data_IF_899566384650
#
_entry.id   IF_899566384650
#
_cell.length_a   1.000
_cell.length_b   1.000
_cell.length_c   1.000
_cell.angle_alpha   90.00
_cell.angle_beta   90.00
_cell.angle_gamma   90.00
#
_symmetry.space_group_name_H-M   'P 1'
#
loop_
_entity.id
_entity.type
_entity.pdbx_description
1 polymer ?
#
# COMPACT_ATOMS: atom_id res chain seq x y z
N UNK A 1 -45.38 37.88 16.55
CA UNK A 1 -44.44 36.73 17.35
C UNK A 1 -43.68 35.74 16.34
N UNK A 2 -42.26 36.35 15.71
CA UNK A 2 -41.83 35.05 14.37
C UNK A 2 -41.50 33.84 15.75
N UNK A 3 -41.98 33.12 15.62
CA UNK A 3 -41.89 31.40 15.98
C UNK A 3 -40.42 31.45 15.67
N UNK A 4 -39.63 30.99 16.58
CA UNK A 4 -37.91 30.77 15.78
C UNK A 4 -37.77 29.33 16.63
N UNK A 5 -36.72 28.62 15.88
CA UNK A 5 -36.52 27.14 17.02
C UNK A 5 -34.81 26.60 16.28
N UNK A 6 -34.45 25.82 17.67
CA UNK A 6 -32.82 25.48 16.82
C UNK A 6 -33.01 24.17 15.65
N UNK A 7 -32.37 24.87 14.91
CA UNK A 7 -32.07 23.19 13.49
C UNK A 7 -32.62 21.95 14.15
N UNK A 8 -32.39 21.38 15.50
CA UNK A 8 -32.43 20.13 15.67
C UNK A 8 -34.37 20.13 16.04
N UNK A 9 -35.11 21.12 16.73
CA UNK A 9 -36.10 21.02 16.78
C UNK A 9 -36.83 21.19 15.36
N UNK A 10 -36.46 21.76 14.72
CA UNK A 10 -36.88 22.22 13.36
C UNK A 10 -36.87 21.01 12.41
N UNK A 11 -35.53 20.16 12.70
CA UNK A 11 -35.60 18.55 12.29
C UNK A 11 -36.79 17.82 12.54
N UNK A 12 -36.64 17.92 14.03
CA UNK A 12 -37.96 16.98 14.34
C UNK A 12 -39.24 17.07 14.34
N UNK A 13 -39.64 18.52 14.09
CA UNK A 13 -40.88 18.57 13.78
C UNK A 13 -41.17 18.20 12.22
N UNK A 14 -40.35 18.75 11.04
CA UNK A 14 -40.42 17.70 9.91
C UNK A 14 -40.37 16.49 10.05
N UNK A 15 -39.89 15.59 11.30
CA UNK A 15 -40.05 14.30 10.96
C UNK A 15 -38.92 13.46 10.49
N UNK A 16 -37.48 14.52 10.60
CA UNK A 16 -35.93 14.61 10.06
C UNK A 16 -35.41 13.65 10.98
N UNK A 17 -34.55 12.53 11.05
CA UNK A 17 -33.92 11.97 11.31
C UNK A 17 -32.65 12.44 12.16
N UNK A 18 -32.03 13.82 11.76
CA UNK A 18 -31.28 14.27 11.90
C UNK A 18 -30.93 15.94 11.49
N UNK A 19 -30.51 16.91 11.98
CA UNK A 19 -30.24 18.20 11.43
C UNK A 19 -29.80 18.00 10.20
N UNK A 20 -28.90 17.34 9.68
CA UNK A 20 -27.92 17.48 8.77
C UNK A 20 -28.86 17.83 7.34
N UNK A 21 -30.05 17.20 7.24
CA UNK A 21 -31.09 18.06 6.52
C UNK A 21 -31.30 19.20 6.10
N UNK A 22 -30.97 19.96 7.50
CA UNK A 22 -31.46 21.55 8.05
C UNK A 22 -30.38 21.75 7.33
N UNK A 23 -29.17 21.65 7.36
CA UNK A 23 -28.12 21.99 7.38
C UNK A 23 -27.80 22.42 5.24
N UNK A 24 -28.53 20.96 4.55
CA UNK A 24 -28.38 20.95 3.15
C UNK A 24 -29.63 21.91 2.61
N UNK A 25 -30.41 21.87 3.28
CA UNK A 25 -31.33 23.11 3.30
C UNK A 25 -31.29 24.25 3.01
N UNK A 26 -30.31 25.19 4.09
CA UNK A 26 -29.71 26.21 4.55
C UNK A 26 -29.32 26.73 3.05
N UNK A 27 -28.41 25.73 3.25
CA UNK A 27 -27.21 25.72 1.45
C UNK A 27 -28.18 25.93 0.30
N UNK A 28 -29.09 25.39 0.15
CA UNK A 28 -30.13 25.70 -0.97
C UNK A 28 -30.95 26.95 -0.96
N UNK A 29 -30.86 27.30 0.32
CA UNK A 29 -31.69 28.63 0.36
C UNK A 29 -32.76 28.75 1.02
N UNK A 30 -33.24 27.57 1.04
CA UNK A 30 -34.59 27.33 1.57
C UNK A 30 -35.06 27.83 3.19
N UNK A 31 -34.01 27.16 4.20
CA UNK A 31 -34.14 27.90 5.03
C UNK A 31 -34.08 29.41 5.57
N UNK A 32 -34.96 30.16 6.24
CA UNK A 32 -34.89 31.07 6.34
C UNK A 32 -34.02 31.72 8.02
N UNK A 33 -32.88 31.87 8.40
CA UNK A 33 -32.45 32.16 9.68
C UNK A 33 -32.65 33.30 10.14
N UNK A 34 -32.94 33.55 11.53
CA UNK A 34 -32.65 34.67 12.15
C UNK A 34 -31.82 35.47 11.78
N UNK A 35 -31.70 37.15 12.49
CA UNK A 35 -30.74 38.26 11.91
C UNK A 35 -29.14 37.49 12.77
N UNK A 36 -29.28 36.72 13.71
CA UNK A 36 -28.18 36.45 14.45
C UNK A 36 -27.46 35.09 13.73
N UNK A 37 -28.41 34.38 12.85
CA UNK A 37 -28.12 33.05 11.95
C UNK A 37 -27.99 32.25 13.10
N UNK A 38 -28.27 32.48 14.46
CA UNK A 38 -28.59 30.63 15.31
C UNK A 38 -29.92 30.20 15.09
N UNK A 39 -31.31 30.80 14.89
CA UNK A 39 -32.26 29.93 14.58
C UNK A 39 -33.08 30.26 13.73
N UNK A 40 -33.35 29.12 13.26
CA UNK A 40 -34.45 28.66 12.31
C UNK A 40 -35.60 29.52 12.22
N UNK A 41 -36.13 30.40 11.36
CA UNK A 41 -37.76 31.27 11.29
C UNK A 41 -38.47 30.08 10.79
N UNK A 42 -39.06 29.50 11.54
CA UNK A 42 -39.99 28.29 11.44
C UNK A 42 -41.05 28.74 10.25
N UNK A 43 -41.94 29.74 10.38
CA UNK A 43 -43.02 30.23 9.46
C UNK A 43 -42.46 30.47 7.87
N UNK A 44 -41.50 30.86 7.56
CA UNK A 44 -40.68 31.09 6.69
C UNK A 44 -40.00 30.41 5.74
N UNK A 45 -39.49 29.39 7.03
CA UNK A 45 -38.84 28.18 6.39
C UNK A 45 -40.00 27.02 5.84
N UNK A 46 -41.07 26.57 6.19
CA UNK A 46 -41.85 26.35 5.84
C UNK A 46 -42.15 26.50 4.54
N UNK A 47 -42.75 27.64 4.39
CA UNK A 47 -43.79 28.41 3.26
C UNK A 47 -42.11 28.51 1.62
N UNK A 48 -40.69 28.80 2.71
CA UNK A 48 -40.18 28.20 1.30
C UNK A 48 -39.84 26.83 0.66
N UNK A 49 -39.90 25.96 1.88
CA UNK A 49 -39.76 24.65 1.38
C UNK A 49 -41.24 24.45 0.41
N UNK A 50 -42.46 24.66 0.62
CA UNK A 50 -43.54 24.53 0.00
C UNK A 50 -43.84 25.05 -1.33
N UNK A 51 -42.91 26.21 -1.25
CA UNK A 51 -42.88 26.84 -2.61
C UNK A 51 -41.98 26.30 -3.63
N UNK A 52 -41.01 25.80 -2.99
CA UNK A 52 -39.96 25.13 -3.46
C UNK A 52 -40.31 23.81 -4.72
N UNK A 53 -41.13 23.07 -3.56
CA UNK A 53 -42.15 21.95 -3.60
C UNK A 53 -42.24 21.65 -4.87
N UNK A 54 -41.38 21.14 -5.90
CA UNK A 54 -41.40 20.10 -7.20
C UNK A 54 -42.51 19.28 -6.90
N UNK A 55 -43.84 19.01 -7.49
CA UNK A 55 -44.62 17.93 -7.64
C UNK A 55 -44.34 16.60 -8.25
N UNK A 56 -44.02 16.90 -9.11
CA UNK A 56 -42.74 15.96 -10.48
C UNK A 56 -42.43 15.59 -9.58
N UNK A 57 -41.60 15.30 -8.57
CA UNK A 57 -40.31 14.96 -7.65
C UNK A 57 -40.61 14.15 -6.56
N UNK A 58 -42.25 13.93 -6.24
CA UNK A 58 -42.79 13.53 -5.20
C UNK A 58 -42.61 11.82 -5.48
N UNK A 59 -42.66 11.35 -6.73
CA UNK A 59 -42.88 10.13 -6.88
C UNK A 59 -41.47 9.37 -6.40
N UNK A 60 -40.58 10.28 -7.02
CA UNK A 60 -38.92 9.71 -6.76
C UNK A 60 -38.48 9.12 -5.06
N UNK A 61 -38.70 10.80 -4.35
CA UNK A 61 -39.09 10.80 -2.75
C UNK A 61 -39.59 9.43 -1.91
N UNK A 62 -41.06 9.39 -2.61
CA UNK A 62 -41.80 8.05 -2.13
C UNK A 62 -40.93 6.60 -2.41
N UNK A 63 -40.63 6.34 -3.58
CA UNK A 63 -39.28 5.22 -4.07
C UNK A 63 -38.26 5.27 -3.27
N UNK A 64 -37.60 6.47 -2.97
CA UNK A 64 -36.44 6.66 -2.26
C UNK A 64 -36.73 6.30 -0.49
N UNK A 65 -38.30 6.60 -0.31
CA UNK A 65 -38.72 6.34 0.89
C UNK A 65 -39.33 5.27 1.42
N UNK A 66 -39.64 4.37 0.36
CA UNK A 66 -40.11 3.27 0.50
C UNK A 66 -38.82 1.93 0.52
N UNK A 67 -37.91 2.35 0.08
CA UNK A 67 -36.42 1.63 -0.13
C UNK A 67 -35.09 2.10 1.12
N UNK A 68 -36.17 2.49 2.12
CA UNK A 68 -35.60 3.05 3.29
C UNK A 68 -36.64 2.05 4.60
N UNK A 69 -37.33 1.99 4.46
CA UNK A 69 -38.37 1.26 5.23
C UNK A 69 -38.38 -0.01 4.98
N UNK A 70 -38.34 -0.73 4.13
CA UNK A 70 -38.32 -1.92 3.67
C UNK A 70 -36.59 -2.51 3.26
N UNK A 71 -35.96 -2.35 4.65
CA UNK A 71 -34.73 -3.15 4.91
C UNK A 71 -33.57 -3.39 3.52
N UNK A 72 -33.47 -2.37 3.36
CA UNK A 72 -32.23 -2.23 1.77
C UNK A 72 -31.11 -3.01 2.76
N UNK A 73 -31.23 -4.03 1.91
CA UNK A 73 -29.94 -5.26 1.97
C UNK A 73 -28.33 -4.36 1.18
N UNK A 74 -28.40 -2.98 1.87
CA UNK A 74 -27.09 -2.36 2.03
C UNK A 74 -26.26 -3.27 3.09
N UNK A 75 -24.81 -4.06 2.97
CA UNK A 75 -24.25 -4.28 3.98
C UNK A 75 -24.10 -3.10 5.29
N UNK A 76 -24.12 -3.77 6.35
CA UNK A 76 -24.48 -2.47 7.52
C UNK A 76 -23.23 -1.62 7.27
N UNK A 77 -23.17 -0.63 7.87
CA UNK A 77 -21.81 0.37 7.94
C UNK A 77 -20.74 -0.51 8.23
N UNK A 78 -20.69 -1.21 9.22
CA UNK A 78 -19.45 -1.89 9.72
C UNK A 78 -18.86 -3.06 8.92
N UNK A 79 -19.49 -3.69 8.41
CA UNK A 79 -19.07 -4.68 7.14
C UNK A 79 -19.07 -4.36 5.94
N UNK A 80 -19.37 -3.01 5.33
CA UNK A 80 -18.67 -1.99 4.48
C UNK A 80 -16.94 -1.32 4.87
N UNK A 81 -17.29 -1.26 5.89
CA UNK A 81 -15.57 -0.19 6.43
C UNK A 81 -14.58 -1.54 6.75
N UNK A 82 -15.10 -2.96 7.04
CA UNK A 82 -14.23 -3.97 7.11
C UNK A 82 -13.82 -4.52 5.95
N UNK A 83 -15.07 -4.73 4.76
CA UNK A 83 -14.40 -4.60 3.20
C UNK A 83 -13.60 -3.78 2.50
N UNK A 84 -13.94 -2.34 3.03
CA UNK A 84 -13.01 -1.34 2.37
C UNK A 84 -11.21 -1.59 3.41
N UNK A 85 -11.30 -1.69 4.57
CA UNK A 85 -10.36 -2.04 4.90
C UNK A 85 -9.30 -2.84 4.44
N UNK A 86 -9.84 -3.92 4.56
CA UNK A 86 -9.20 -5.67 3.79
C UNK A 86 -8.92 -5.31 1.90
N UNK A 87 -9.73 -4.25 1.55
CA UNK A 87 -9.64 -4.47 0.22
C UNK A 87 -8.32 -3.14 -0.03
N UNK A 88 -8.07 -2.87 0.89
CA UNK A 88 -7.06 -1.07 0.89
C UNK A 88 -5.68 -2.27 1.38
N UNK A 89 -6.02 -3.19 2.41
CA UNK A 89 -4.61 -3.62 2.96
C UNK A 89 -4.33 -4.47 1.34
N UNK A 90 -5.49 -5.26 0.77
CA UNK A 90 -4.91 -6.48 -0.24
C UNK A 90 -4.37 -5.70 -1.43
N UNK A 91 -4.60 -3.90 -1.67
CA UNK A 91 -4.03 -3.13 -2.48
C UNK A 91 -2.92 -2.77 -2.36
N UNK A 92 -2.27 -2.30 -0.95
CA UNK A 92 -0.78 -2.20 -0.32
C UNK A 92 -0.17 -3.43 -0.66
N UNK A 93 -0.38 -4.50 -0.45
CA UNK A 93 0.33 -5.51 -0.56
C UNK A 93 0.60 -5.99 -2.15
N UNK A 94 -0.37 -6.15 -2.63
CA UNK A 94 -0.23 -5.67 -4.04
C UNK A 94 0.94 -4.66 -4.93
N UNK A 95 0.37 -3.66 -4.54
CA UNK A 95 1.77 -2.62 -4.71
C UNK A 95 2.84 -2.54 -4.59
N UNK A 96 2.88 -3.27 -3.02
CA UNK A 96 4.21 -3.50 -2.36
C UNK A 96 4.97 -4.63 -3.21
N UNK A 97 4.42 -5.83 -3.39
CA UNK A 97 4.77 -6.84 -4.62
C UNK A 97 5.30 -6.62 -6.18
N UNK A 98 4.08 -5.53 -6.57
CA UNK A 98 4.92 -5.39 -7.92
C UNK A 98 5.82 -4.39 -7.93
N UNK A 99 6.21 -3.01 -7.02
CA UNK A 99 7.58 -2.86 -6.71
C UNK A 99 8.52 -3.82 -6.30
N UNK A 100 8.63 -4.47 -5.32
CA UNK A 100 9.81 -5.41 -5.63
C UNK A 100 10.01 -5.78 -6.57
N UNK A 101 8.81 -6.34 -7.73
CA UNK A 101 9.14 -7.35 -8.59
C UNK A 101 9.96 -6.44 -9.84
N UNK A 102 9.09 -4.85 -9.97
CA UNK A 102 9.86 -4.11 -10.88
C UNK A 102 11.64 -3.63 -10.19
N UNK A 103 12.13 -3.91 -8.99
CA UNK A 103 13.23 -3.60 -8.36
C UNK A 103 13.77 -4.72 -8.98
N UNK A 104 13.54 -5.85 -8.40
CA UNK A 104 14.10 -7.39 -8.95
C UNK A 104 14.88 -7.47 -10.67
N UNK A 105 13.83 -7.00 -11.54
CA UNK A 105 13.73 -6.91 -12.63
C UNK A 105 14.61 -5.63 -13.45
N UNK A 106 14.99 -4.75 -12.88
CA UNK A 106 15.94 -3.76 -13.12
C UNK A 106 17.38 -4.13 -11.84
N UNK A 107 17.52 -5.14 -11.40
CA UNK A 107 18.88 -5.72 -10.91
C UNK A 107 18.60 -5.07 -9.42
N UNK A 108 18.30 -4.26 -8.81
CA UNK A 108 18.05 -3.54 -7.60
C UNK A 108 17.92 -4.51 -6.62
N UNK A 109 17.32 -5.90 -7.00
CA UNK A 109 16.80 -6.46 -5.47
C UNK A 109 17.68 -8.46 -6.22
N UNK A 110 17.68 -9.05 -5.15
CA UNK A 110 18.12 -10.10 -5.76
C UNK A 110 17.74 -11.37 -4.35
N UNK A 111 17.00 -12.57 -5.14
CA UNK A 111 16.61 -13.48 -4.03
C UNK A 111 17.57 -13.88 -2.76
N UNK A 112 17.18 -13.62 -1.20
CA UNK A 112 18.14 -14.16 -0.38
C UNK A 112 19.08 -14.86 -0.25
N UNK A 113 18.15 -16.15 -0.56
CA UNK A 113 18.52 -17.70 -0.75
C UNK A 113 19.62 -17.70 -1.67
N UNK A 114 19.43 -17.53 -2.94
CA UNK A 114 20.32 -17.84 -3.89
C UNK A 114 22.01 -17.05 -3.41
N UNK A 115 21.89 -15.80 -3.14
CA UNK A 115 22.90 -14.81 -2.49
C UNK A 115 23.88 -15.49 -1.20
N UNK A 116 22.98 -16.38 -0.07
CA UNK A 116 23.55 -17.30 0.75
C UNK A 116 24.21 -18.47 -0.16
N UNK A 117 23.44 -19.08 -1.00
CA UNK A 117 24.10 -20.54 -1.67
C UNK A 117 25.16 -19.85 -2.32
N UNK A 118 25.16 -18.92 -3.06
CA UNK A 118 26.32 -18.69 -3.67
C UNK A 118 27.14 -18.27 -2.59
N UNK A 119 27.28 -17.29 -2.13
CA UNK A 119 28.25 -17.24 -1.18
C UNK A 119 28.87 -18.52 -0.02
N UNK A 120 27.83 -19.46 -0.24
CA UNK A 120 28.13 -20.50 0.94
C UNK A 120 29.39 -21.38 -0.40
N UNK A 121 28.74 -21.93 -1.48
CA UNK A 121 29.21 -22.83 -2.56
C UNK A 121 30.79 -21.93 -2.78
N UNK A 122 30.96 -20.49 -3.07
CA UNK A 122 32.35 -20.04 -3.45
C UNK A 122 32.90 -20.13 -2.26
N UNK A 123 32.91 -19.87 -0.53
CA UNK A 123 33.52 -20.14 0.36
C UNK A 123 33.79 -21.84 0.60
N UNK A 124 33.18 -22.76 0.10
CA UNK A 124 33.82 -24.00 0.42
C UNK A 124 34.73 -24.31 -0.84
N UNK A 125 34.41 -23.50 -1.79
CA UNK A 125 35.34 -23.90 -3.27
C UNK A 125 36.63 -23.74 -2.48
N UNK A 126 36.51 -22.21 -2.24
CA UNK A 126 37.61 -21.60 -1.84
C UNK A 126 39.08 -22.21 -0.48
N UNK A 127 38.03 -22.97 0.34
CA UNK A 127 38.38 -23.28 1.29
C UNK A 127 39.31 -24.58 0.54
N UNK A 128 38.57 -25.35 -0.10
CA UNK A 128 39.52 -26.51 -0.53
C UNK A 128 40.59 -26.13 -1.04
N UNK A 129 40.40 -24.96 -2.30
CA UNK A 129 41.84 -24.83 -3.09
C UNK A 129 42.90 -24.35 -2.13
N UNK A 130 42.55 -23.48 -0.98
CA UNK A 130 43.65 -22.89 -0.09
C UNK A 130 44.12 -24.49 1.16
N UNK A 131 43.30 -25.67 1.29
CA UNK A 131 43.51 -26.58 1.62
C UNK A 131 44.48 -27.39 1.27
N UNK A 132 43.84 -27.55 -0.49
CA UNK A 132 45.23 -28.24 -1.30
C UNK A 132 46.61 -27.67 -1.96
N UNK A 133 46.39 -25.94 -1.53
CA UNK A 133 47.57 -25.64 -2.29
C UNK A 133 49.21 -26.10 -1.62
N UNK A 134 49.18 -26.40 -0.08
CA UNK A 134 50.37 -26.74 0.27
C UNK A 134 51.18 -28.12 -0.73
N UNK A 135 49.71 -29.31 -0.71
CA UNK A 135 50.33 -30.63 -1.32
C UNK A 135 50.46 -30.53 -2.97
N UNK A 136 50.20 -29.37 -3.58
CA UNK A 136 50.44 -29.18 -4.94
C UNK A 136 51.74 -28.14 -4.74
N UNK A 137 51.84 -27.12 -4.23
CA UNK A 137 53.12 -26.20 -3.99
C UNK A 137 54.38 -26.62 -3.35
N UNK A 138 54.45 -27.39 -1.76
CA UNK A 138 55.31 -27.71 -1.79
C UNK A 138 56.57 -28.76 -2.54
N UNK A 139 56.53 -29.84 -3.61
CA UNK A 139 57.04 -30.10 -4.10
C UNK A 139 57.80 -29.69 -5.02
N UNK A 140 57.09 -28.53 -5.72
CA UNK A 140 57.22 -27.53 -6.85
C UNK A 140 58.27 -26.97 -6.02
N UNK A 141 58.07 -25.85 -5.53
CA UNK A 141 58.58 -25.00 -4.85
C UNK A 141 60.01 -25.45 -4.01
N UNK A 142 60.04 -26.93 -3.08
CA UNK A 142 60.90 -27.80 -3.11
C UNK A 142 61.93 -27.68 -4.39
N UNK A 143 61.66 -27.90 -5.60
CA UNK A 143 62.52 -28.68 -7.12
C UNK A 143 63.39 -27.52 -7.10
N UNK A 144 62.39 -26.17 -6.67
CA UNK A 144 63.06 -24.39 -7.56
C UNK A 144 63.99 -23.97 -6.73
N UNK A 145 65.42 -23.08 -7.25
CA UNK A 145 66.12 -22.62 -6.85
C UNK A 145 66.21 -20.95 -7.01
N UNK A 146 65.39 -20.46 -7.56
CA UNK A 146 65.37 -19.23 -7.93
C UNK A 146 64.19 -18.57 -6.92
N UNK A 147 64.17 -17.84 -6.12
CA UNK A 147 63.20 -17.58 -4.81
C UNK A 147 62.00 -16.57 -5.46
N UNK A 148 62.70 -15.86 -7.05
CA UNK A 148 61.82 -15.01 -7.45
C UNK A 148 60.54 -15.76 -8.24
N UNK A 149 60.96 -16.68 -8.34
CA UNK A 149 60.15 -18.06 -9.47
C UNK A 149 59.27 -18.82 -8.28
N UNK A 150 59.81 -19.14 -6.83
CA UNK A 150 59.32 -19.39 -6.41
C UNK A 150 57.50 -18.60 -6.08
N UNK A 151 58.22 -16.98 -5.52
CA UNK A 151 56.94 -16.54 -5.23
C UNK A 151 55.75 -15.80 -6.70
N UNK A 152 56.54 -16.63 -7.57
CA UNK A 152 55.59 -15.87 -9.20
C UNK A 152 54.53 -17.41 -8.88
N UNK A 153 55.30 -18.73 -9.27
CA UNK A 153 54.45 -19.60 -8.64
C UNK A 153 53.59 -19.83 -7.55
N UNK A 154 53.73 -19.09 -6.36
CA UNK A 154 52.64 -19.16 -5.24
C UNK A 154 51.85 -18.34 -6.01
N UNK A 155 51.95 -16.88 -5.84
CA UNK A 155 51.13 -15.96 -6.42
C UNK A 155 49.85 -16.53 -7.55
N UNK A 156 50.57 -16.71 -8.71
CA UNK A 156 49.70 -17.68 -9.65
C UNK A 156 48.40 -18.53 -9.42
N UNK A 157 48.98 -19.23 -8.06
CA UNK A 157 48.04 -20.42 -7.19
C UNK A 157 47.02 -19.97 -6.88
N UNK A 158 47.33 -19.00 -5.91
CA UNK A 158 46.41 -17.63 -5.05
C UNK A 158 45.48 -17.19 -5.80
N UNK A 159 45.64 -16.55 -7.40
CA UNK A 159 45.16 -15.88 -8.31
C UNK A 159 44.21 -16.87 -8.73
N UNK A 160 44.78 -17.96 -9.08
CA UNK A 160 43.55 -18.95 -9.85
C UNK A 160 42.87 -19.69 -8.97
N UNK A 161 43.20 -19.73 -7.54
CA UNK A 161 41.81 -19.91 -6.42
C UNK A 161 40.67 -18.15 -6.06
N UNK A 162 41.31 -17.50 -6.17
CA UNK A 162 40.57 -16.28 -6.16
C UNK A 162 39.76 -15.86 -7.70
N UNK A 163 40.27 -16.21 -8.67
CA UNK A 163 39.81 -16.24 -9.89
C UNK A 163 37.87 -17.25 -9.94
N UNK A 164 38.71 -17.65 -9.57
CA UNK A 164 37.80 -19.48 -9.18
C UNK A 164 36.29 -18.90 -8.43
N UNK A 165 36.88 -18.15 -7.41
CA UNK A 165 36.01 -18.08 -6.47
C UNK A 165 35.39 -16.56 -7.29
N UNK A 166 36.08 -15.64 -7.75
CA UNK A 166 35.19 -14.66 -8.85
C UNK A 166 34.03 -14.93 -9.69
N UNK A 167 34.60 -16.02 -10.08
CA UNK A 167 33.57 -16.44 -11.66
C UNK A 167 32.36 -17.16 -11.21
N UNK A 168 32.58 -17.20 -9.36
CA UNK A 168 31.07 -18.63 -8.74
C UNK A 168 30.29 -16.71 -8.78
N UNK A 169 30.49 -15.95 -8.15
CA UNK A 169 30.20 -14.41 -7.68
C UNK A 169 29.31 -13.93 -9.04
N UNK A 170 30.31 -13.94 -10.51
CA UNK A 170 29.45 -13.75 -11.81
C UNK A 170 28.02 -14.69 -11.96
N UNK A 171 28.13 -15.47 -11.63
CA UNK A 171 26.76 -16.46 -12.04
C UNK A 171 25.20 -15.14 -11.03
N UNK A 172 25.23 -14.33 -9.88
CA UNK A 172 24.99 -13.63 -9.12
C UNK A 172 24.39 -12.95 -10.26
N UNK A 173 25.08 -12.37 -11.15
CA UNK A 173 24.62 -11.59 -12.27
C UNK A 173 23.91 -11.66 -13.16
N UNK A 174 23.92 -13.41 -13.69
CA UNK A 174 23.63 -14.09 -14.63
C UNK A 174 21.88 -14.77 -14.49
N UNK A 175 21.50 -15.18 -13.45
CA UNK A 175 19.95 -15.95 -12.93
C UNK A 175 19.18 -14.48 -12.72
N UNK A 176 19.39 -13.28 -13.02
CA UNK A 176 18.02 -12.35 -12.67
C UNK A 176 18.36 -11.23 -13.87
N UNK A 177 18.65 -11.66 -14.99
CA UNK A 177 18.53 -10.80 -16.02
C UNK A 177 17.65 -11.31 -17.37
#
# INVERSE_FOLDING_TARGET
MTETCTRKEFAARMGWRSAGQVSNLIRDGLIKLTDDGKLVCVAESIAAIEAARDPSKQGVRDRHAAARGEGGQGAAPEDRADYHAARAKKEHYASLTAEADYRARIGQLMESADVHATVADAMVTLRGALETLPDVLAPQVAAMTDEQACRTTMADHIETALAECARRFEKLKGEGL
#
